data_IF_612219842555
#
_entry.id   IF_612219842555
#
_cell.length_a   1.000
_cell.length_b   1.000
_cell.length_c   1.000
_cell.angle_alpha   90.00
_cell.angle_beta   90.00
_cell.angle_gamma   90.00
#
_symmetry.space_group_name_H-M   'P 1'
#
loop_
_entity.id
_entity.type
_entity.pdbx_description
1 polymer ?
#
# COMPACT_ATOMS: atom_id res chain seq x y z
N UNK A 1 -16.53 -20.19 -29.38
CA UNK A 1 -16.69 -19.55 -28.54
C UNK A 1 -17.87 -19.63 -27.54
N UNK A 2 -17.18 -20.32 -25.76
CA UNK A 2 -16.09 -20.02 -25.01
C UNK A 2 -16.45 -21.09 -23.87
N UNK A 3 -16.36 -22.16 -23.97
CA UNK A 3 -16.35 -23.35 -22.65
C UNK A 3 -15.10 -23.41 -21.98
N UNK A 4 -14.21 -24.08 -22.82
CA UNK A 4 -12.68 -24.14 -22.43
C UNK A 4 -12.43 -23.45 -22.08
N UNK A 5 -12.13 -21.70 -22.30
CA UNK A 5 -11.76 -20.29 -21.80
C UNK A 5 -12.39 -20.26 -20.30
N UNK A 6 -13.52 -20.52 -19.62
CA UNK A 6 -13.73 -20.89 -18.88
C UNK A 6 -13.25 -21.48 -17.51
N UNK A 7 -12.97 -22.20 -18.07
CA UNK A 7 -12.33 -24.02 -16.96
C UNK A 7 -10.82 -23.36 -16.93
N UNK A 8 -9.85 -22.74 -17.98
CA UNK A 8 -8.58 -22.45 -18.40
C UNK A 8 -8.73 -21.06 -17.14
N UNK A 9 -9.69 -19.95 -16.89
CA UNK A 9 -9.34 -19.11 -15.82
C UNK A 9 -9.85 -19.43 -14.61
N UNK A 10 -10.43 -20.14 -14.50
CA UNK A 10 -10.73 -20.59 -13.08
C UNK A 10 -9.51 -21.75 -12.60
N UNK A 11 -8.90 -22.39 -13.44
CA UNK A 11 -7.79 -23.63 -13.06
C UNK A 11 -6.42 -22.34 -12.78
N UNK A 12 -6.63 -21.18 -13.43
CA UNK A 12 -5.27 -19.95 -13.34
C UNK A 12 -5.36 -19.66 -11.47
N UNK A 13 -6.85 -19.27 -11.79
CA UNK A 13 -6.67 -18.85 -10.47
C UNK A 13 -6.81 -19.48 -9.11
N UNK A 14 -7.00 -20.25 -9.21
CA UNK A 14 -7.18 -21.43 -8.16
C UNK A 14 -5.67 -22.02 -7.82
N UNK A 15 -4.54 -21.72 -9.23
CA UNK A 15 -3.03 -21.95 -8.95
C UNK A 15 -2.25 -20.82 -8.44
N UNK A 16 -2.97 -19.26 -8.88
CA UNK A 16 -2.03 -18.21 -8.31
C UNK A 16 -2.20 -17.59 -6.99
N UNK A 17 -3.92 -18.16 -6.40
CA UNK A 17 -4.31 -18.19 -4.80
C UNK A 17 -3.50 -19.57 -4.18
N UNK A 18 -3.56 -20.58 -5.01
CA UNK A 18 -2.07 -21.58 -4.50
C UNK A 18 -0.65 -21.20 -3.77
N UNK A 19 -0.28 -20.22 -4.71
CA UNK A 19 0.89 -19.73 -4.38
C UNK A 19 1.15 -18.71 -3.77
N UNK A 20 -0.04 -17.65 -3.83
CA UNK A 20 -0.37 -16.67 -2.38
C UNK A 20 -0.55 -17.68 -1.11
N UNK A 21 -1.47 -18.51 -1.26
CA UNK A 21 -1.31 -19.26 0.32
C UNK A 21 -0.29 -20.26 0.76
N UNK A 22 0.50 -20.44 -0.87
CA UNK A 22 1.72 -21.25 0.26
C UNK A 22 3.05 -20.15 0.59
N UNK A 23 2.98 -18.98 0.08
CA UNK A 23 3.80 -18.16 0.33
C UNK A 23 3.35 -17.35 1.88
N UNK A 24 1.88 -17.24 2.13
CA UNK A 24 1.58 -16.95 3.68
C UNK A 24 1.72 -18.20 4.66
N UNK A 25 2.03 -19.07 4.06
CA UNK A 25 2.02 -20.49 4.81
C UNK A 25 3.58 -20.32 5.28
N UNK A 26 4.73 -19.86 4.95
CA UNK A 26 5.73 -19.67 5.19
C UNK A 26 6.36 -18.85 6.34
N UNK A 27 6.70 -19.73 7.45
CA UNK A 27 7.03 -18.66 8.44
C UNK A 27 7.70 -17.80 8.72
N UNK A 28 8.73 -17.95 7.17
CA UNK A 28 9.62 -16.43 7.08
C UNK A 28 8.98 -14.95 5.96
N UNK A 29 8.48 -15.92 5.64
CA UNK A 29 7.37 -14.28 5.00
C UNK A 29 6.72 -13.72 6.04
N UNK A 30 6.14 -14.17 6.89
CA UNK A 30 5.14 -13.68 8.04
C UNK A 30 6.69 -12.95 8.99
N UNK A 31 7.48 -13.30 9.07
CA UNK A 31 8.56 -12.69 9.99
C UNK A 31 9.28 -11.51 9.07
N UNK A 32 8.81 -11.50 8.25
CA UNK A 32 10.17 -10.19 6.98
C UNK A 32 8.25 -9.23 6.89
N UNK A 33 7.30 -9.97 6.93
CA UNK A 33 6.27 -8.19 7.20
C UNK A 33 6.29 -8.00 8.45
N UNK A 34 6.32 -8.76 9.75
CA UNK A 34 6.59 -8.25 11.20
C UNK A 34 7.88 -7.01 10.80
N UNK A 35 8.56 -7.52 10.41
CA UNK A 35 9.95 -6.76 10.57
C UNK A 35 9.38 -5.84 10.00
N UNK A 36 9.54 -5.35 8.70
CA UNK A 36 8.70 -3.98 8.14
C UNK A 36 7.84 -3.51 8.36
N UNK A 37 6.67 -4.08 8.70
CA UNK A 37 5.71 -2.97 9.98
C UNK A 37 6.34 -2.63 11.08
N UNK A 38 7.49 -3.51 11.84
CA UNK A 38 7.95 -2.89 13.05
C UNK A 38 9.03 -1.83 12.67
N UNK A 39 9.69 -1.89 11.43
CA UNK A 39 10.54 -0.83 10.85
C UNK A 39 9.98 0.14 10.72
N UNK A 40 8.91 0.53 10.05
CA UNK A 40 7.64 1.61 9.37
C UNK A 40 7.09 2.19 11.18
N UNK A 41 6.67 1.41 12.19
CA UNK A 41 6.34 1.86 12.99
C UNK A 41 7.53 2.81 14.26
N UNK A 42 8.69 2.24 13.74
CA UNK A 42 9.99 2.85 14.74
C UNK A 42 10.40 3.81 14.07
N UNK A 43 10.04 4.27 12.43
CA UNK A 43 10.15 5.35 11.69
C UNK A 43 9.08 6.12 12.25
N UNK A 44 8.27 6.21 12.28
CA UNK A 44 6.86 6.62 12.71
C UNK A 44 6.91 7.39 14.48
N UNK A 45 7.23 6.41 14.64
CA UNK A 45 8.00 6.66 16.66
C UNK A 45 8.84 8.01 16.22
N UNK A 46 9.65 7.87 15.34
CA UNK A 46 10.95 8.45 15.10
C UNK A 46 10.72 10.12 14.74
N UNK A 47 9.61 10.15 13.78
CA UNK A 47 8.45 11.19 13.47
C UNK A 47 7.25 11.32 13.42
N UNK A 48 6.32 11.15 14.34
CA UNK A 48 5.04 10.85 14.55
C UNK A 48 4.28 12.06 13.85
N UNK A 49 5.04 13.63 13.65
CA UNK A 49 4.20 15.01 13.41
C UNK A 49 4.04 14.38 11.31
N UNK A 50 2.42 14.67 11.77
CA UNK A 50 1.44 15.23 9.97
C UNK A 50 2.09 16.31 9.77
N UNK A 51 2.56 16.07 8.31
CA UNK A 51 2.93 17.27 7.21
C UNK A 51 1.91 17.94 6.41
N UNK A 52 1.69 19.20 6.32
CA UNK A 52 0.94 19.69 5.16
C UNK A 52 1.63 20.27 4.14
N UNK A 53 0.94 19.62 2.81
CA UNK A 53 0.98 20.17 1.47
C UNK A 53 0.65 21.88 1.42
N UNK A 54 1.04 22.76 1.44
CA UNK A 54 -0.26 24.02 1.04
C UNK A 54 -0.56 23.87 -0.16
N UNK A 55 -1.97 24.05 -0.10
CA UNK A 55 -2.94 24.10 -1.31
C UNK A 55 -4.10 22.55 -0.77
N UNK A 56 -3.62 21.73 -1.02
CA UNK A 56 -3.95 19.85 -1.91
C UNK A 56 -4.91 19.71 -0.27
N UNK A 57 -3.63 19.73 1.03
CA UNK A 57 -3.98 19.22 2.09
C UNK A 57 -4.84 20.17 2.78
N UNK A 58 -4.95 21.34 2.37
CA UNK A 58 -5.87 22.15 3.29
C UNK A 58 -7.09 21.65 2.23
N UNK A 59 -6.96 21.49 1.47
CA UNK A 59 -8.51 21.30 0.91
C UNK A 59 -8.73 20.06 0.72
N UNK A 60 -8.12 18.80 1.16
CA UNK A 60 -8.63 17.61 1.81
C UNK A 60 -9.22 17.98 3.08
N UNK A 61 -8.30 18.79 4.18
CA UNK A 61 -8.74 18.99 5.20
C UNK A 61 -10.32 19.36 5.40
N UNK A 62 -10.04 20.26 4.17
CA UNK A 62 -11.28 21.49 4.50
C UNK A 62 -12.95 20.52 4.02
N UNK A 63 -12.72 19.40 2.70
CA UNK A 63 -13.60 18.30 2.59
C UNK A 63 -13.78 17.64 4.16
N UNK A 64 -12.52 17.29 4.36
CA UNK A 64 -13.14 16.63 5.66
C UNK A 64 -14.13 17.18 7.36
N UNK A 65 -13.55 18.38 7.01
CA UNK A 65 -15.10 19.24 7.98
C UNK A 65 -15.74 19.48 7.25
N UNK A 66 -16.00 20.27 5.81
CA UNK A 66 -17.26 20.75 5.23
C UNK A 66 -17.73 19.94 4.67
N UNK A 67 -17.44 19.13 4.24
CA UNK A 67 -18.12 18.49 2.98
C UNK A 67 -17.70 18.63 1.84
N UNK A 68 -17.28 20.04 1.77
CA UNK A 68 -17.06 20.87 0.51
C UNK A 68 -16.10 19.85 -0.72
N UNK A 69 -16.60 19.37 -1.71
CA UNK A 69 -15.43 19.06 -2.50
C UNK A 69 -15.20 19.78 -3.41
N UNK A 70 -14.01 19.46 -3.89
CA UNK A 70 -13.06 20.58 -4.51
C UNK A 70 -12.78 19.84 -6.20
N UNK A 71 -12.84 21.03 -6.67
CA UNK A 71 -13.42 20.52 -8.72
C UNK A 71 -12.30 20.06 -9.28
N UNK A 72 -10.79 20.11 -8.60
CA UNK A 72 -9.69 20.28 -9.48
C UNK A 72 -8.72 19.58 -8.29
N UNK A 73 -9.27 18.38 -7.10
CA UNK A 73 -8.58 17.47 -6.15
C UNK A 73 -9.53 16.22 -5.90
N UNK A 74 -9.11 15.17 -5.48
CA UNK A 74 -9.82 13.98 -5.16
C UNK A 74 -10.91 14.07 -4.43
N UNK A 75 -12.25 13.74 -4.80
CA UNK A 75 -12.74 13.90 -3.89
C UNK A 75 -13.17 12.87 -2.88
N UNK A 76 -12.66 11.29 -3.13
CA UNK A 76 -12.53 10.24 -1.87
C UNK A 76 -11.52 10.85 -1.07
N UNK A 77 -10.51 11.08 -1.27
CA UNK A 77 -9.35 11.27 -0.49
C UNK A 77 -9.24 12.29 0.98
N UNK A 78 -10.67 13.27 0.50
CA UNK A 78 -11.28 14.02 1.52
C UNK A 78 -11.85 12.97 2.74
N UNK A 79 -12.92 12.58 2.07
CA UNK A 79 -13.48 11.37 2.98
C UNK A 79 -13.11 10.45 3.64
N UNK A 80 -11.87 10.00 3.16
CA UNK A 80 -10.74 9.38 4.28
C UNK A 80 -10.47 10.29 5.06
N UNK A 81 -10.06 11.40 5.05
CA UNK A 81 -9.28 12.09 6.39
C UNK A 81 -10.28 12.19 7.17
N UNK A 82 -11.29 12.70 6.82
CA UNK A 82 -12.92 12.95 7.35
C UNK A 82 -13.43 11.54 8.50
N UNK A 83 -12.99 9.70 7.50
CA UNK A 83 -12.95 9.00 8.59
C UNK A 83 -12.18 8.62 9.56
N UNK A 84 -10.74 9.05 9.00
CA UNK A 84 -9.30 8.48 10.19
C UNK A 84 -9.45 9.43 11.19
N UNK A 85 -9.92 11.07 10.88
CA UNK A 85 -8.98 12.02 11.65
C UNK A 85 -10.57 12.79 12.59
N UNK A 86 -11.52 12.89 11.72
CA UNK A 86 -12.47 13.65 12.46
C UNK A 86 -13.12 12.86 14.16
N UNK A 87 -13.18 11.86 14.20
CA UNK A 87 -13.68 10.76 15.60
C UNK A 87 -12.59 11.39 16.73
N UNK A 88 -11.19 11.39 16.50
CA UNK A 88 -10.12 11.64 17.24
C UNK A 88 -9.53 13.46 17.06
N UNK A 89 -10.30 13.93 16.15
CA UNK A 89 -9.48 15.35 16.25
C UNK A 89 -8.31 15.42 15.52
N UNK A 90 -7.73 14.28 15.02
CA UNK A 90 -6.02 14.25 14.74
C UNK A 90 -5.82 13.51 13.68
N UNK A 91 -4.82 14.15 12.83
CA UNK A 91 -4.15 13.48 11.66
C UNK A 91 -3.39 12.70 11.85
N UNK A 92 -2.72 12.22 13.28
CA UNK A 92 -2.27 11.11 13.56
C UNK A 92 -2.81 9.42 13.19
N UNK A 93 -4.05 9.31 12.86
CA UNK A 93 -4.71 8.16 12.53
C UNK A 93 -4.73 7.84 10.92
N UNK A 94 -4.53 8.95 10.55
CA UNK A 94 -4.37 9.28 9.09
C UNK A 94 -2.73 8.42 8.60
N UNK A 95 -1.75 9.40 9.43
CA UNK A 95 -0.52 8.37 9.25
C UNK A 95 -0.52 7.47 9.67
N UNK A 96 -0.86 7.32 10.46
CA UNK A 96 -0.90 5.37 10.86
C UNK A 96 -1.55 4.95 9.63
N UNK A 97 -2.16 5.22 9.41
CA UNK A 97 -3.24 3.77 8.34
C UNK A 97 -1.79 4.40 6.83
N UNK A 98 -1.23 5.73 6.34
CA UNK A 98 -0.90 5.70 5.13
C UNK A 98 0.73 5.06 5.59
N UNK A 99 1.09 5.29 6.85
CA UNK A 99 2.34 4.19 7.17
C UNK A 99 1.89 2.81 7.27
N UNK A 100 0.76 2.20 7.42
CA UNK A 100 0.57 0.66 7.40
C UNK A 100 0.45 0.38 5.75
N UNK A 101 -0.19 1.42 5.07
CA UNK A 101 -0.42 1.49 3.13
C UNK A 101 0.99 1.06 3.51
N UNK A 102 2.17 1.70 3.59
CA UNK A 102 3.17 1.69 2.91
C UNK A 102 4.33 0.34 3.70
N UNK A 103 3.57 -0.17 4.78
CA UNK A 103 4.56 -1.29 4.82
C UNK A 103 3.53 -2.30 3.96
N UNK A 104 2.59 -2.48 3.40
CA UNK A 104 1.82 -3.28 2.85
C UNK A 104 2.26 -2.79 1.03
N UNK A 105 2.66 -1.90 0.48
CA UNK A 105 3.19 -1.59 -0.74
C UNK A 105 4.39 -1.73 -0.51
N UNK A 106 5.36 -1.81 0.24
CA UNK A 106 6.68 -2.61 0.49
C UNK A 106 6.51 -4.59 0.44
N UNK A 107 5.44 -4.85 0.90
CA UNK A 107 5.30 -6.24 0.91
C UNK A 107 4.85 -6.80 -0.29
N UNK A 108 4.08 -5.97 -1.29
CA UNK A 108 3.69 -6.07 -2.69
C UNK A 108 4.80 -5.91 -3.71
N UNK A 109 5.80 -5.07 -3.54
CA UNK A 109 6.97 -5.28 -4.14
C UNK A 109 7.80 -6.55 -4.00
N UNK A 110 8.01 -7.10 -3.02
CA UNK A 110 9.17 -7.92 -2.20
C UNK A 110 8.45 -9.37 -3.16
N UNK A 111 7.16 -9.31 -2.68
CA UNK A 111 6.17 -10.45 -3.48
C UNK A 111 6.33 -10.38 -4.88
N UNK A 112 6.31 -9.21 -5.56
CA UNK A 112 6.56 -9.23 -7.01
C UNK A 112 7.72 -9.72 -7.34
N UNK A 113 8.55 -9.30 -6.83
CA UNK A 113 10.09 -9.90 -6.66
C UNK A 113 10.33 -11.08 -6.75
N UNK A 114 9.94 -11.77 -5.89
CA UNK A 114 9.85 -13.30 -5.66
C UNK A 114 8.74 -13.97 -6.37
N UNK A 115 7.85 -14.23 -6.56
CA UNK A 115 6.48 -14.54 -7.07
C UNK A 115 6.58 -14.25 -8.96
N UNK A 116 7.19 -13.15 -9.30
CA UNK A 116 6.70 -13.02 -10.49
C UNK A 116 8.24 -13.07 -11.49
N UNK A 117 9.39 -12.05 -11.09
CA UNK A 117 10.54 -12.46 -11.37
C UNK A 117 11.26 -13.30 -10.57
N UNK A 118 10.97 -14.23 -9.60
CA UNK A 118 11.69 -15.38 -9.06
C UNK A 118 13.06 -15.44 -8.46
N UNK A 119 13.28 -14.33 -8.13
CA UNK A 119 13.96 -13.57 -7.44
C UNK A 119 14.68 -14.59 -5.95
N UNK A 120 15.75 -14.81 -5.62
CA UNK A 120 16.14 -15.42 -4.10
C UNK A 120 15.38 -14.53 -2.87
N UNK A 121 14.93 -15.65 -2.18
CA UNK A 121 13.88 -14.65 -1.04
C UNK A 121 14.52 -13.43 -0.68
N UNK A 122 15.40 -14.12 -0.02
CA UNK A 122 16.46 -12.90 0.55
C UNK A 122 16.89 -11.76 -0.51
N UNK A 123 17.35 -11.25 -1.79
CA UNK A 123 17.15 -10.36 -2.58
C UNK A 123 15.57 -9.49 -2.95
N UNK A 124 14.54 -10.77 -2.70
CA UNK A 124 13.20 -9.77 -2.27
C UNK A 124 12.90 -9.25 -1.36
N UNK A 125 13.46 -9.67 -0.42
CA UNK A 125 13.19 -9.26 1.33
C UNK A 125 14.06 -7.80 0.96
N UNK A 126 15.20 -8.20 0.53
CA UNK A 126 16.03 -6.34 0.31
C UNK A 126 15.31 -5.09 -0.41
N UNK A 127 14.39 -5.34 -1.51
CA UNK A 127 13.87 -4.87 -2.42
C UNK A 127 12.86 -4.00 -1.71
N UNK A 128 11.87 -5.22 -0.82
CA UNK A 128 10.92 -4.49 0.02
C UNK A 128 11.70 -3.45 1.73
N UNK A 129 12.70 -3.99 1.73
CA UNK A 129 12.98 -3.44 2.61
C UNK A 129 13.92 -1.88 2.17
N UNK A 130 14.43 -2.10 0.94
CA UNK A 130 14.63 -1.08 -0.01
C UNK A 130 13.57 0.09 0.00
N UNK A 131 12.07 -0.63 -0.62
CA UNK A 131 11.21 0.21 -0.82
C UNK A 131 10.51 1.17 0.54
N UNK A 132 11.04 0.18 1.70
CA UNK A 132 10.20 0.23 2.63
C UNK A 132 10.83 1.72 3.59
N UNK A 133 12.18 2.07 3.37
CA UNK A 133 12.97 3.18 3.60
C UNK A 133 13.29 4.47 2.66
N UNK A 134 12.75 4.08 1.43
CA UNK A 134 12.77 4.93 0.57
C UNK A 134 12.48 6.40 0.59
N UNK A 135 13.20 7.59 0.62
CA UNK A 135 12.69 8.77 1.33
C UNK A 135 11.67 9.33 0.78
N UNK A 136 11.41 9.14 -0.26
CA UNK A 136 10.15 9.55 -0.96
C UNK A 136 8.52 8.96 -0.89
N UNK A 137 8.86 7.69 -0.83
CA UNK A 137 7.82 7.04 0.35
C UNK A 137 7.37 7.31 1.78
N UNK A 138 8.82 7.58 2.40
CA UNK A 138 8.57 7.71 4.09
C UNK A 138 8.11 9.57 3.57
N UNK A 139 8.44 10.41 2.98
CA UNK A 139 8.00 11.04 2.86
C UNK A 139 6.01 11.49 2.27
N UNK A 140 5.78 10.99 1.91
CA UNK A 140 4.81 11.03 1.42
C UNK A 140 3.61 9.96 2.56
N UNK A 141 4.14 8.99 3.14
CA UNK A 141 3.00 8.63 4.15
C UNK A 141 3.11 9.23 5.53
N UNK A 142 3.65 11.02 5.69
CA UNK A 142 3.83 11.66 6.37
C UNK A 142 2.95 12.82 6.23
N UNK A 143 2.65 13.51 4.94
CA UNK A 143 2.20 14.41 4.09
C UNK A 143 0.34 14.43 3.89
N UNK A 144 -0.10 14.90 4.57
CA UNK A 144 -1.92 14.50 4.30
C UNK A 144 -2.06 14.76 2.52
N UNK A 145 -1.69 13.99 2.09
CA UNK A 145 -2.19 13.57 0.56
C UNK A 145 -2.15 12.91 -0.09
N UNK A 146 -2.76 12.08 -1.05
CA UNK A 146 -3.11 11.06 -1.78
C UNK A 146 -2.04 10.35 -2.15
N UNK A 147 -0.55 10.42 -2.61
CA UNK A 147 -0.11 9.13 -2.77
C UNK A 147 0.28 7.80 -2.31
N UNK A 148 0.17 8.33 -1.23
CA UNK A 148 0.84 6.92 -0.38
C UNK A 148 -0.54 5.89 -0.76
N UNK A 149 -1.66 6.17 -0.57
CA UNK A 149 -3.10 5.59 -1.17
C UNK A 149 -3.51 5.45 -2.63
N UNK A 150 -2.64 6.27 -3.49
CA UNK A 150 -2.62 5.95 -4.71
C UNK A 150 -1.56 5.24 -4.95
N UNK A 151 -0.58 5.15 -4.21
CA UNK A 151 0.42 4.01 -4.88
C UNK A 151 0.03 2.26 -4.35
N UNK A 152 -0.36 2.56 -3.28
CA UNK A 152 -0.76 1.43 -2.32
C UNK A 152 -2.08 0.85 -3.87
N UNK A 153 -3.05 1.42 -4.41
CA UNK A 153 -3.78 0.96 -5.46
C UNK A 153 -2.98 0.65 -6.84
N UNK A 154 -2.17 1.83 -7.03
CA UNK A 154 -1.10 1.48 -7.89
C UNK A 154 -0.10 0.21 -8.00
N UNK A 155 0.11 0.09 -6.66
CA UNK A 155 0.72 -1.30 -6.41
C UNK A 155 0.31 -2.85 -6.97
N UNK A 156 -1.48 -2.58 -6.38
CA UNK A 156 -2.57 -3.76 -6.51
C UNK A 156 -2.55 -3.58 -8.08
N UNK A 157 -2.22 -2.55 -8.46
CA UNK A 157 -2.67 -2.81 -10.20
C UNK A 157 -1.64 -3.64 -10.99
N UNK A 158 -0.35 -3.18 -10.57
CA UNK A 158 1.10 -3.88 -11.26
C UNK A 158 1.26 -5.42 -10.45
N UNK A 159 0.66 -5.65 -9.53
CA UNK A 159 0.82 -6.78 -9.25
C UNK A 159 -0.08 -7.61 -9.64
N UNK A 160 -1.47 -7.26 -9.80
CA UNK A 160 -2.43 -7.71 -10.90
C UNK A 160 -1.72 -8.09 -12.16
N UNK A 161 -1.47 -6.77 -12.79
CA UNK A 161 -1.00 -6.91 -14.43
C UNK A 161 -0.06 -7.73 -14.62
N UNK A 162 1.42 -8.34 -13.15
CA UNK A 162 2.85 -9.02 -13.39
C UNK A 162 1.25 -10.39 -13.17
N UNK A 163 0.58 -10.60 -12.51
CA UNK A 163 0.02 -11.73 -12.26
C UNK A 163 -0.41 -12.23 -13.50
N UNK A 164 -1.38 -11.73 -14.32
CA UNK A 164 -1.88 -11.75 -15.73
C UNK A 164 -1.22 -11.73 -17.18
N UNK A 165 0.36 -10.72 -16.80
CA UNK A 165 1.08 -11.46 -18.24
C UNK A 165 2.16 -12.65 -17.97
N UNK A 166 2.40 -13.21 -16.22
CA UNK A 166 3.24 -14.28 -15.89
C UNK A 166 2.18 -15.86 -16.93
N UNK A 167 0.88 -15.96 -16.29
CA UNK A 167 0.01 -16.59 -16.37
C UNK A 167 -0.64 -16.82 -17.70
#
# INVERSE_FOLDING_TARGET
MNATTTNAGKTLLMKTASEWLISVRDSRWWSFFVAITGLKIGVLALDPEPKIYPGDSFSYIWTAISGWIPDDRSFAYGFLVRWSSLWNGSLTSLVIIQTFLGAVIAAIVAWICWAIFKLPSRISYLFGILCAIDPLQLAWERYVMTETCSLFFYALVLQQSFTYLRD
#
